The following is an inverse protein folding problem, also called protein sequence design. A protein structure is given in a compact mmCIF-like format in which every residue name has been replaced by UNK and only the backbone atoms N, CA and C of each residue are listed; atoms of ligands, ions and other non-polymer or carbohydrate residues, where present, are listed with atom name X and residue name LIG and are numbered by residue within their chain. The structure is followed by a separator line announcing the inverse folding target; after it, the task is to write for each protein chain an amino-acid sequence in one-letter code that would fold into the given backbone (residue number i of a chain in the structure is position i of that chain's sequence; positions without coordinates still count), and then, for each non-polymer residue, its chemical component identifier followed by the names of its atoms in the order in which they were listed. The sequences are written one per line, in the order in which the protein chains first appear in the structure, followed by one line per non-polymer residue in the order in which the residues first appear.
data_IF_043684237156
#
_entry.id   IF_043684237156
#
_cell.length_a   1.000
_cell.length_b   1.000
_cell.length_c   1.000
_cell.angle_alpha   90.00
_cell.angle_beta   90.00
_cell.angle_gamma   90.00
#
_symmetry.space_group_name_H-M   'P 1'
#
loop_
_entity.id
_entity.type
_entity.pdbx_description
1 polymer ?
#
# COMPACT_ATOMS: atom_id res chain seq x y z
N UNK A 1 -29.83 1.11 -43.43
CA UNK A 1 -29.35 0.63 -41.76
C UNK A 1 -28.37 -0.35 -41.30
N UNK A 2 -27.94 -0.03 -39.94
CA UNK A 2 -26.92 -1.25 -39.81
C UNK A 2 -28.14 -2.39 -39.51
N UNK A 3 -27.92 -3.51 -40.17
CA UNK A 3 -28.35 -4.91 -39.41
C UNK A 3 -27.49 -5.49 -38.06
N UNK A 4 -28.37 -5.73 -37.02
CA UNK A 4 -27.57 -5.93 -35.56
C UNK A 4 -27.59 -7.40 -35.86
N UNK A 5 -26.79 -8.21 -35.16
CA UNK A 5 -27.10 -9.48 -35.52
C UNK A 5 -26.27 -10.25 -33.75
N UNK A 6 -27.06 -10.54 -32.94
CA UNK A 6 -26.18 -10.91 -31.97
C UNK A 6 -26.05 -12.58 -31.95
N UNK A 7 -25.04 -13.18 -31.52
CA UNK A 7 -24.35 -13.88 -31.55
C UNK A 7 -23.70 -14.84 -30.44
N UNK A 8 -24.19 -16.11 -29.46
CA UNK A 8 -23.88 -16.12 -28.35
C UNK A 8 -22.88 -17.59 -28.72
N UNK A 9 -21.43 -16.91 -28.97
CA UNK A 9 -20.32 -17.56 -28.95
C UNK A 9 -19.99 -17.46 -27.46
N UNK A 10 -19.41 -18.45 -27.17
CA UNK A 10 -18.05 -18.41 -26.07
C UNK A 10 -16.91 -17.69 -25.82
N UNK A 11 -16.99 -16.39 -26.32
CA UNK A 11 -15.79 -15.09 -25.93
C UNK A 11 -15.75 -14.49 -25.29
N UNK A 12 -14.77 -14.63 -24.89
CA UNK A 12 -14.65 -13.79 -23.52
C UNK A 12 -13.85 -12.54 -23.94
N UNK A 13 -14.50 -11.23 -23.29
CA UNK A 13 -13.65 -9.74 -23.89
C UNK A 13 -12.11 -9.73 -23.27
N UNK A 14 -12.06 -10.79 -21.89
CA UNK A 14 -10.98 -10.54 -21.22
C UNK A 14 -9.70 -11.79 -21.25
N UNK A 15 -9.22 -12.14 -22.57
CA UNK A 15 -8.34 -13.35 -22.75
C UNK A 15 -7.32 -12.86 -22.10
N UNK A 16 -6.69 -11.72 -21.49
CA UNK A 16 -5.26 -11.59 -21.16
C UNK A 16 -4.93 -12.28 -19.79
N UNK A 17 -6.39 -11.97 -19.10
CA UNK A 17 -6.44 -12.81 -17.85
C UNK A 17 -6.02 -14.36 -18.14
N UNK A 18 -6.41 -14.75 -18.96
CA UNK A 18 -5.90 -16.24 -19.00
C UNK A 18 -3.97 -16.71 -18.31
N UNK A 19 -3.55 -15.70 -19.26
CA UNK A 19 -2.29 -15.39 -18.89
C UNK A 19 -1.69 -15.01 -17.93
N UNK A 20 -2.33 -14.15 -16.66
CA UNK A 20 -2.28 -13.90 -15.50
C UNK A 20 -2.56 -14.95 -14.09
N UNK A 21 -4.03 -15.75 -15.00
CA UNK A 21 -3.81 -17.31 -14.19
C UNK A 21 -3.27 -17.95 -14.08
N UNK A 22 -2.14 -18.21 -15.41
CA UNK A 22 -1.07 -18.78 -15.21
C UNK A 22 0.07 -18.25 -14.61
N UNK A 23 0.13 -17.08 -14.39
CA UNK A 23 1.31 -16.81 -13.90
C UNK A 23 0.84 -16.88 -12.22
N UNK A 24 -0.45 -16.38 -11.64
CA UNK A 24 -0.62 -17.08 -10.55
C UNK A 24 -0.39 -18.38 -9.94
N UNK A 25 -0.84 -19.76 -10.77
CA UNK A 25 -0.60 -21.02 -10.28
C UNK A 25 0.88 -21.03 -10.25
N UNK A 26 1.39 -20.59 -11.71
CA UNK A 26 3.50 -20.75 -11.16
C UNK A 26 3.93 -20.50 -10.24
N UNK A 27 3.58 -18.97 -9.89
CA UNK A 27 4.21 -18.69 -8.53
C UNK A 27 3.39 -19.32 -7.30
N UNK A 28 2.77 -20.46 -7.42
CA UNK A 28 2.69 -21.75 -6.10
C UNK A 28 1.51 -20.85 -5.64
N UNK A 29 0.82 -19.50 -5.45
CA UNK A 29 -0.03 -19.33 -4.28
C UNK A 29 -0.90 -19.72 -3.85
N UNK A 30 -1.01 -21.17 -4.47
CA UNK A 30 -2.06 -21.84 -4.00
C UNK A 30 -1.85 -22.58 -2.77
N UNK A 31 -0.73 -23.03 -2.74
CA UNK A 31 0.28 -23.80 -1.97
C UNK A 31 0.78 -23.26 -1.02
N UNK A 32 1.13 -21.83 -1.24
CA UNK A 32 1.69 -21.04 -0.26
C UNK A 32 0.30 -20.28 0.33
N UNK A 33 -0.24 -20.00 0.41
CA UNK A 33 -1.61 -19.61 1.15
C UNK A 33 -2.17 -20.48 1.80
N UNK A 34 -2.09 -22.20 1.59
CA UNK A 34 -2.45 -23.07 2.42
C UNK A 34 -1.71 -23.28 3.48
N UNK A 35 -0.50 -22.59 2.90
CA UNK A 35 0.74 -22.86 3.98
C UNK A 35 0.96 -22.00 4.92
N UNK A 36 0.56 -20.74 4.63
CA UNK A 36 0.57 -19.66 5.84
C UNK A 36 -0.87 -19.61 6.45
N UNK A 37 -2.26 -20.02 5.35
CA UNK A 37 -3.12 -19.78 6.11
C UNK A 37 -4.35 -20.81 6.70
N UNK A 38 -3.79 -21.88 6.00
CA UNK A 38 -4.15 -23.50 6.75
C UNK A 38 -4.90 -23.47 5.36
N UNK A 39 -5.46 -24.87 5.75
CA UNK A 39 -6.72 -25.74 4.76
C UNK A 39 -7.87 -24.89 5.16
N UNK A 40 -8.75 -24.46 4.34
CA UNK A 40 -9.79 -23.92 4.54
C UNK A 40 -11.11 -25.52 4.49
N UNK A 41 -12.31 -25.11 6.09
CA UNK A 41 -13.07 -26.18 5.89
C UNK A 41 -12.44 -27.67 6.08
N UNK A 42 -13.42 -28.53 6.74
CA UNK A 42 -13.04 -30.16 7.01
C UNK A 42 -13.32 -31.28 6.07
N UNK A 43 -14.12 -30.93 4.89
CA UNK A 43 -15.30 -31.44 3.98
C UNK A 43 -14.31 -31.93 2.97
N UNK A 44 -13.04 -31.30 2.47
CA UNK A 44 -12.66 -31.04 1.06
C UNK A 44 -13.27 -30.51 -0.08
N UNK A 45 -14.53 -30.44 0.29
CA UNK A 45 -15.37 -29.70 -0.63
C UNK A 45 -15.36 -27.84 -0.76
N UNK A 46 -14.75 -27.61 -0.21
CA UNK A 46 -14.73 -25.98 0.47
C UNK A 46 -13.54 -25.46 -0.85
N UNK A 47 -13.92 -24.11 -1.50
CA UNK A 47 -12.93 -23.48 -1.87
C UNK A 47 -11.86 -23.06 -1.17
N UNK A 48 -10.57 -23.10 -1.63
CA UNK A 48 -9.23 -23.28 -0.88
C UNK A 48 -9.04 -21.37 -0.63
N UNK A 49 -8.46 -21.54 0.47
CA UNK A 49 -7.89 -19.35 0.45
C UNK A 49 -7.30 -18.64 -0.79
N UNK A 50 -6.36 -19.78 -1.75
CA UNK A 50 -5.74 -19.15 -2.71
C UNK A 50 -7.11 -19.57 -3.49
N UNK A 51 -8.08 -20.24 -3.98
CA UNK A 51 -9.15 -19.50 -4.94
C UNK A 51 -9.64 -18.59 -4.60
N UNK A 52 -10.13 -17.92 -3.48
CA UNK A 52 -10.83 -16.88 -2.74
C UNK A 52 -9.89 -15.56 -3.59
N UNK A 53 -8.55 -15.98 -3.01
CA UNK A 53 -8.09 -14.81 -3.45
C UNK A 53 -7.98 -14.12 -4.47
N UNK A 54 -7.81 -15.49 -5.70
CA UNK A 54 -7.92 -15.55 -6.88
C UNK A 54 -8.47 -15.26 -7.42
N UNK A 55 -10.16 -15.30 -7.06
CA UNK A 55 -11.63 -14.79 -7.59
C UNK A 55 -11.60 -13.54 -7.58
N UNK A 56 -10.99 -12.67 -6.13
CA UNK A 56 -10.95 -11.16 -5.94
C UNK A 56 -9.80 -10.30 -6.86
N UNK A 57 -8.70 -11.18 -7.22
CA UNK A 57 -7.33 -10.82 -8.05
C UNK A 57 -8.22 -10.79 -9.38
N UNK A 58 -8.37 -11.42 -9.99
CA UNK A 58 -8.57 -12.11 -11.39
C UNK A 58 -10.17 -10.77 -11.75
N UNK A 59 -10.78 -10.50 -10.62
CA UNK A 59 -12.34 -9.39 -11.07
C UNK A 59 -11.61 -8.11 -10.93
N UNK A 60 -10.59 -7.80 -10.04
CA UNK A 60 -10.11 -6.54 -9.87
C UNK A 60 -9.18 -6.28 -11.31
N UNK A 61 -8.75 -6.91 -11.46
CA UNK A 61 -7.66 -7.07 -12.86
C UNK A 61 -8.33 -6.98 -14.46
N UNK A 62 -9.70 -7.67 -14.46
CA UNK A 62 -10.87 -7.01 -14.97
C UNK A 62 -11.38 -5.97 -14.97
N UNK A 63 -11.30 -5.24 -13.81
CA UNK A 63 -11.84 -3.74 -13.98
C UNK A 63 -13.08 -4.14 -13.02
N UNK A 64 -13.62 -4.72 -12.10
CA UNK A 64 -14.25 -4.89 -11.44
C UNK A 64 -14.22 -3.95 -10.18
N UNK A 65 -15.22 -3.01 -9.80
CA UNK A 65 -14.30 -2.15 -8.39
C UNK A 65 -15.32 -2.96 -7.15
N UNK A 66 -16.32 -3.30 -7.41
CA UNK A 66 -16.96 -4.10 -5.96
C UNK A 66 -16.71 -5.66 -5.87
N UNK A 67 -17.14 -6.43 -4.36
CA UNK A 67 -17.45 -7.77 -4.79
C UNK A 67 -18.32 -8.74 -5.48
N UNK A 68 -19.07 -7.82 -5.45
CA UNK A 68 -20.24 -8.49 -6.08
C UNK A 68 -20.03 -8.71 -8.09
N UNK A 69 -19.06 -7.88 -8.49
CA UNK A 69 -19.08 -7.79 -9.66
C UNK A 69 -18.06 -9.41 -10.06
N UNK A 70 -17.88 -10.30 -9.19
CA UNK A 70 -17.22 -11.49 -9.11
C UNK A 70 -18.01 -12.20 -9.78
N UNK A 71 -19.19 -12.13 -9.73
CA UNK A 71 -20.75 -13.39 -10.12
C UNK A 71 -20.95 -13.12 -11.70
N UNK A 72 -20.30 -11.39 -12.08
CA UNK A 72 -20.81 -10.99 -13.76
C UNK A 72 -19.08 -11.96 -14.42
N UNK A 73 -18.20 -11.87 -13.76
CA UNK A 73 -17.03 -12.59 -14.82
C UNK A 73 -15.98 -13.80 -14.46
N UNK A 74 -16.80 -14.57 -13.58
CA UNK A 74 -16.93 -16.04 -12.77
C UNK A 74 -17.21 -16.92 -14.23
N UNK A 75 -17.91 -16.56 -14.93
CA UNK A 75 -18.45 -17.23 -16.59
C UNK A 75 -17.64 -17.23 -17.26
N UNK A 76 -16.79 -16.27 -17.16
CA UNK A 76 -15.61 -15.69 -18.58
C UNK A 76 -14.06 -16.76 -17.72
N UNK A 77 -13.87 -16.41 -16.56
CA UNK A 77 -13.26 -17.10 -15.86
C UNK A 77 -13.03 -18.93 -15.96
N UNK A 78 -14.21 -19.74 -15.99
CA UNK A 78 -14.53 -20.84 -16.27
C UNK A 78 -14.49 -21.45 -17.74
N UNK A 79 -14.32 -20.71 -18.78
CA UNK A 79 -13.77 -20.92 -19.92
C UNK A 79 -12.67 -21.53 -19.83
N UNK A 80 -12.05 -21.27 -19.35
CA UNK A 80 -10.36 -21.60 -19.14
C UNK A 80 -10.51 -23.30 -18.56
N UNK A 81 -9.71 -24.36 -19.20
CA UNK A 81 -10.22 -25.34 -18.94
C UNK A 81 -9.46 -25.48 -17.55
N UNK A 82 -10.59 -26.54 -16.01
CA UNK A 82 -9.38 -26.77 -15.03
C UNK A 82 -10.15 -25.97 -14.25
N UNK A 83 -10.56 -24.42 -14.60
CA UNK A 83 -10.18 -23.48 -13.76
C UNK A 83 -11.85 -23.52 -12.70
N UNK A 84 -12.11 -23.56 -11.71
CA UNK A 84 -13.17 -23.42 -10.86
C UNK A 84 -12.88 -22.82 -9.68
N UNK A 85 -13.64 -21.49 -9.51
CA UNK A 85 -13.37 -20.09 -8.91
C UNK A 85 -15.08 -19.98 -8.33
N UNK A 86 -14.53 -19.49 -6.80
CA UNK A 86 -15.81 -18.93 -6.26
C UNK A 86 -16.92 -17.93 -6.68
N UNK A 87 -17.95 -18.07 -6.23
CA UNK A 87 -18.91 -16.74 -6.41
C UNK A 87 -18.85 -15.66 -4.98
N UNK A 88 -19.19 -14.27 -5.45
CA UNK A 88 -19.33 -13.44 -4.92
C UNK A 88 -19.06 -14.05 -3.20
N UNK A 89 -20.33 -14.64 -2.72
CA UNK A 89 -20.83 -14.85 -1.61
C UNK A 89 -19.89 -15.81 -0.67
N UNK A 90 -19.01 -16.43 -1.63
CA UNK A 90 -18.42 -17.76 -1.23
C UNK A 90 -16.89 -17.07 -0.91
N UNK A 91 -16.95 -16.10 -1.57
CA UNK A 91 -15.36 -15.09 -1.43
C UNK A 91 -15.61 -14.00 -0.07
N UNK A 92 -16.70 -13.64 0.13
CA UNK A 92 -16.99 -12.59 1.07
C UNK A 92 -16.95 -13.41 2.61
N UNK A 93 -17.87 -14.89 2.53
CA UNK A 93 -17.45 -15.70 3.63
C UNK A 93 -16.13 -15.78 3.79
N UNK A 94 -15.17 -16.70 2.89
CA UNK A 94 -14.27 -16.45 3.36
C UNK A 94 -13.22 -15.39 3.81
N UNK A 95 -13.16 -14.57 3.20
CA UNK A 95 -12.29 -13.47 3.70
C UNK A 95 -13.04 -12.76 5.21
N UNK A 96 -14.31 -13.13 5.29
CA UNK A 96 -14.81 -12.63 6.99
C UNK A 96 -13.80 -13.95 8.17
N UNK A 97 -14.23 -15.43 7.59
CA UNK A 97 -13.20 -16.84 8.24
C UNK A 97 -11.60 -16.08 8.74
N UNK A 98 -11.09 -15.18 7.76
CA UNK A 98 -9.75 -15.02 8.05
C UNK A 98 -9.19 -13.77 9.06
N UNK A 99 -10.81 -13.12 9.24
CA UNK A 99 -10.51 -12.09 10.46
C UNK A 99 -10.09 -11.98 11.65
N UNK A 100 -9.02 -11.64 12.59
CA UNK A 100 -8.65 -11.82 13.67
C UNK A 100 -9.65 -10.82 14.38
N UNK A 101 -9.33 -11.22 15.93
CA UNK A 101 -9.89 -10.11 16.61
C UNK A 101 -8.91 -9.04 17.03
N UNK A 102 -9.85 -7.92 17.21
CA UNK A 102 -9.25 -6.38 17.84
C UNK A 102 -8.76 -7.01 19.14
N UNK A 103 -7.45 -5.88 19.07
CA UNK A 103 -6.63 -5.54 20.35
C UNK A 103 -7.34 -4.42 20.86
N UNK A 104 -7.89 -4.28 22.44
CA UNK A 104 -8.71 -3.07 22.47
C UNK A 104 -7.16 -2.42 23.50
N UNK A 105 -7.04 -1.13 23.06
CA UNK A 105 -6.20 -0.52 24.24
C UNK A 105 -6.84 0.68 24.88
N UNK A 106 -6.70 0.71 26.25
CA UNK A 106 -7.04 1.75 27.18
C UNK A 106 -6.59 2.64 27.37
N UNK A 107 -6.83 3.87 27.02
CA UNK A 107 -5.98 5.32 27.04
C UNK A 107 -5.97 5.97 28.50
N UNK A 108 -4.71 5.59 29.24
CA UNK A 108 -5.18 6.18 31.17
C UNK A 108 -5.44 7.63 31.04
N UNK A 109 -5.24 8.33 30.00
CA UNK A 109 -5.58 9.78 30.14
C UNK A 109 -6.83 10.29 29.68
N UNK A 110 -7.36 9.57 28.61
CA UNK A 110 -8.48 9.93 28.35
C UNK A 110 -10.26 9.13 28.73
N UNK A 111 -9.40 7.91 29.25
CA UNK A 111 -10.61 6.81 29.77
C UNK A 111 -11.19 6.30 28.65
N UNK A 112 -10.41 6.33 27.41
CA UNK A 112 -10.85 5.79 25.94
C UNK A 112 -10.38 4.98 25.40
N UNK A 113 -11.47 3.83 25.01
CA UNK A 113 -10.30 2.17 24.63
C UNK A 113 -10.20 2.98 23.04
N UNK A 114 -9.58 2.02 22.26
CA UNK A 114 -8.91 2.17 20.69
C UNK A 114 -9.30 1.19 20.35
N UNK A 115 -9.28 0.57 19.28
CA UNK A 115 -9.64 -1.27 19.01
C UNK A 115 -8.46 -0.87 17.63
N UNK A 116 -7.56 -2.08 17.42
CA UNK A 116 -6.63 -1.94 16.41
C UNK A 116 -7.09 -3.76 16.13
N UNK A 117 -6.47 -3.76 14.27
CA UNK A 117 -5.94 -5.28 13.91
C UNK A 117 -4.95 -5.16 13.08
N UNK A 118 -4.45 -6.29 13.68
CA UNK A 118 -3.03 -6.82 13.80
C UNK A 118 -2.38 -7.58 12.17
N UNK A 119 -3.77 -8.48 12.08
CA UNK A 119 -4.18 -9.29 10.91
C UNK A 119 -2.60 -9.88 10.89
N UNK A 120 -1.88 -10.78 11.89
CA UNK A 120 -0.42 -10.98 11.87
C UNK A 120 -0.10 -12.11 10.63
N UNK A 121 -1.08 -13.23 10.71
CA UNK A 121 -1.09 -14.33 9.36
C UNK A 121 -1.54 -13.86 7.83
N UNK A 122 -1.72 -12.81 7.67
CA UNK A 122 -2.31 -12.02 6.50
C UNK A 122 -0.70 -10.93 6.12
N UNK A 123 -0.73 -10.48 7.32
CA UNK A 123 0.73 -9.90 7.31
C UNK A 123 2.28 -10.48 6.72
N UNK A 124 2.53 -11.80 7.71
CA UNK A 124 2.78 -13.10 7.11
C UNK A 124 2.87 -13.32 5.54
N UNK A 125 1.66 -13.46 5.48
CA UNK A 125 1.12 -14.38 3.66
C UNK A 125 1.56 -12.76 2.50
N UNK A 126 1.30 -11.89 3.17
CA UNK A 126 1.95 -10.69 1.81
C UNK A 126 3.59 -10.46 1.85
N UNK A 127 4.40 -10.98 2.54
CA UNK A 127 5.42 -10.85 2.35
C UNK A 127 6.67 -11.71 2.21
N UNK A 128 5.65 -13.01 2.17
CA UNK A 128 5.68 -14.09 1.35
C UNK A 128 5.71 -14.13 0.45
N UNK A 129 4.55 -13.69 0.06
CA UNK A 129 4.26 -13.41 -1.60
C UNK A 129 5.39 -12.77 -2.18
N UNK A 130 5.64 -11.62 -1.71
CA UNK A 130 6.54 -10.30 -2.22
C UNK A 130 8.08 -11.62 -2.59
N UNK A 131 8.28 -12.11 -1.49
CA UNK A 131 9.77 -12.88 -1.52
C UNK A 131 9.54 -13.77 -2.62
N UNK A 132 8.18 -14.16 -2.20
CA UNK A 132 7.70 -15.16 -4.10
C UNK A 132 8.08 -14.87 -5.13
N UNK A 133 7.54 -13.37 -5.41
CA UNK A 133 7.47 -12.64 -6.73
C UNK A 133 8.68 -12.18 -6.74
N UNK A 134 9.82 -12.07 -5.71
CA UNK A 134 10.98 -12.06 -6.15
C UNK A 134 11.16 -10.26 -6.12
N UNK A 135 10.17 -9.35 -5.09
CA UNK A 135 9.92 -8.37 -5.58
C UNK A 135 11.18 -7.44 -4.99
N UNK A 136 11.46 -7.87 -3.94
CA UNK A 136 12.53 -7.77 -2.79
C UNK A 136 13.42 -8.55 -2.49
N UNK A 137 14.35 -8.23 -2.60
CA UNK A 137 15.86 -9.63 -2.47
C UNK A 137 15.82 -9.92 -1.25
N UNK A 138 16.30 -10.85 -0.59
CA UNK A 138 16.96 -11.36 0.54
C UNK A 138 18.25 -10.48 0.85
N UNK A 139 18.70 -9.82 1.93
CA UNK A 139 19.96 -9.35 1.75
C UNK A 139 20.00 -7.77 1.38
N UNK A 140 19.17 -7.28 0.80
CA UNK A 140 19.13 -5.81 0.47
C UNK A 140 19.02 -5.27 1.26
N UNK A 141 19.58 -3.56 1.25
CA UNK A 141 19.53 -2.67 2.04
C UNK A 141 18.10 -1.74 1.89
N UNK A 142 17.18 -1.38 2.20
CA UNK A 142 15.75 -0.88 2.09
C UNK A 142 15.38 0.03 2.70
N UNK A 143 14.76 0.83 1.92
CA UNK A 143 14.06 2.39 2.64
C UNK A 143 12.86 2.29 3.18
N UNK A 144 12.05 2.28 3.96
CA UNK A 144 11.22 1.84 4.78
C UNK A 144 10.42 3.53 5.23
N UNK A 145 9.20 3.50 4.28
CA UNK A 145 8.41 4.52 4.40
C UNK A 145 7.24 4.12 5.41
N UNK A 146 6.65 4.56 6.50
CA UNK A 146 5.38 3.96 7.06
C UNK A 146 4.80 5.55 7.13
N UNK A 147 3.23 5.36 6.71
CA UNK A 147 2.59 6.25 6.69
C UNK A 147 0.93 6.07 7.23
N UNK A 148 -0.14 7.34 8.08
CA UNK A 148 -1.52 6.75 8.26
C UNK A 148 -2.09 7.33 7.13
N UNK A 149 -3.30 6.48 6.62
CA UNK A 149 -4.10 6.73 5.90
C UNK A 149 -5.39 6.54 6.39
N UNK A 150 -6.24 7.70 6.36
CA UNK A 150 -7.40 7.97 6.71
C UNK A 150 -8.49 7.29 5.42
N UNK A 151 -9.16 6.16 5.63
CA UNK A 151 -10.11 5.79 4.94
C UNK A 151 -11.18 5.42 4.67
N UNK A 152 -11.95 6.63 4.98
CA UNK A 152 -13.62 7.29 4.72
C UNK A 152 -14.38 5.83 4.45
N UNK A 153 -15.40 5.69 5.76
CA UNK A 153 -16.42 4.42 5.85
C UNK A 153 -16.99 4.50 7.02
N UNK A 154 -18.76 4.29 6.14
CA UNK A 154 -19.62 4.38 6.76
C UNK A 154 -19.74 3.63 7.35
N UNK A 155 -18.85 2.54 7.99
CA UNK A 155 -19.62 0.98 8.63
C UNK A 155 -20.20 1.01 9.78
N UNK A 156 -20.90 -0.50 10.32
CA UNK A 156 -21.21 -0.35 11.09
C UNK A 156 -20.61 -0.21 12.86
N UNK A 157 -19.77 -0.21 13.13
CA UNK A 157 -18.65 0.59 13.66
C UNK A 157 -17.86 1.54 13.81
N UNK A 158 -17.40 1.85 12.67
CA UNK A 158 -16.93 3.35 12.03
C UNK A 158 -16.41 3.90 13.09
N UNK A 159 -15.71 5.25 13.55
CA UNK A 159 -15.83 6.11 14.73
C UNK A 159 -15.87 7.44 13.92
N UNK A 160 -16.04 8.75 14.48
CA UNK A 160 -16.09 9.72 13.76
C UNK A 160 -14.20 10.57 13.87
N UNK A 161 -13.97 10.39 13.12
CA UNK A 161 -12.31 10.75 12.99
C UNK A 161 -12.45 12.66 12.84
N UNK A 162 -11.10 13.44 13.41
CA UNK A 162 -10.85 14.40 13.57
C UNK A 162 -10.49 15.02 11.74
N UNK A 163 -10.95 13.88 10.88
CA UNK A 163 -10.71 14.15 9.63
C UNK A 163 -12.06 14.52 9.27
N UNK A 164 -12.72 15.04 9.91
CA UNK A 164 -14.64 15.37 10.33
C UNK A 164 -15.18 14.43 9.01
N UNK A 165 -14.87 13.27 8.95
CA UNK A 165 -15.60 11.89 8.75
C UNK A 165 -15.79 10.52 9.50
N UNK A 166 -16.66 9.63 9.26
CA UNK A 166 -16.39 8.39 9.86
C UNK A 166 -15.91 7.43 8.89
N UNK A 167 -14.75 7.03 9.82
CA UNK A 167 -13.90 5.66 8.67
C UNK A 167 -12.81 5.14 10.10
N UNK A 168 -11.96 4.56 9.27
CA UNK A 168 -10.76 3.97 9.92
C UNK A 168 -9.24 4.37 9.46
N UNK A 169 -8.28 4.62 10.78
CA UNK A 169 -6.84 5.64 10.40
C UNK A 169 -5.55 4.20 10.39
N UNK A 170 -5.97 2.98 9.27
CA UNK A 170 -4.73 2.35 9.34
C UNK A 170 -3.37 3.01 9.14
N UNK A 171 -2.32 2.03 9.03
CA UNK A 171 -1.05 2.71 9.33
C UNK A 171 -0.32 1.50 8.37
N UNK A 172 0.40 1.77 7.30
CA UNK A 172 1.11 0.62 6.28
C UNK A 172 2.49 1.29 6.21
N UNK A 173 3.50 -0.09 6.08
CA UNK A 173 4.97 0.21 5.88
C UNK A 173 4.77 0.08 4.09
N UNK A 174 5.60 0.60 3.44
CA UNK A 174 6.23 0.61 2.15
C UNK A 174 7.44 0.63 1.54
N UNK A 175 7.76 -0.38 0.58
CA UNK A 175 9.57 -0.16 0.12
C UNK A 175 9.12 0.00 -1.31
N UNK A 176 9.89 1.20 -1.70
CA UNK A 176 9.90 1.48 -3.26
C UNK A 176 8.58 1.31 -3.76
N UNK A 177 7.65 1.06 -2.89
CA UNK A 177 6.10 1.34 -3.90
C UNK A 177 5.39 0.21 -3.34
N UNK A 178 6.06 -0.61 -2.91
CA UNK A 178 5.95 -2.60 -2.75
C UNK A 178 4.60 -2.00 -0.85
N UNK A 179 3.78 -2.55 -0.99
CA UNK A 179 3.43 -2.16 0.73
C UNK A 179 3.57 -3.75 1.64
N UNK A 180 4.53 -3.52 2.50
CA UNK A 180 4.76 -4.89 3.18
C UNK A 180 4.27 -5.14 4.58
N UNK A 181 2.97 -4.14 4.69
CA UNK A 181 2.38 -4.32 6.11
C UNK A 181 1.55 -3.54 6.15
N UNK A 182 0.61 -3.43 7.10
CA UNK A 182 -0.39 -2.66 7.75
C UNK A 182 -0.68 -3.53 8.57
N UNK A 183 -1.97 -2.68 9.97
CA UNK A 183 -2.46 -2.40 10.87
C UNK A 183 -3.31 -1.28 10.58
N UNK A 184 -4.90 -2.05 10.94
CA UNK A 184 -5.99 -1.19 10.98
C UNK A 184 -6.16 -0.57 12.52
N UNK A 185 -7.09 0.24 12.38
CA UNK A 185 -7.27 0.92 13.60
C UNK A 185 -8.46 2.34 14.13
N UNK A 186 -9.01 1.87 15.08
CA UNK A 186 -10.46 3.08 15.15
C UNK A 186 -10.30 4.54 14.33
N UNK A 187 -10.85 5.12 13.62
CA UNK A 187 -10.90 6.56 13.01
C UNK A 187 -10.44 7.48 13.95
N UNK A 188 -10.96 7.67 15.26
CA UNK A 188 -10.99 8.12 16.56
C UNK A 188 -9.33 8.23 17.12
N UNK A 189 -8.55 7.42 16.69
CA UNK A 189 -7.36 7.48 17.49
C UNK A 189 -6.05 7.97 17.52
N UNK A 190 -5.48 8.53 18.08
CA UNK A 190 -4.90 9.50 18.24
C UNK A 190 -3.68 8.67 17.10
N UNK A 191 -2.77 9.23 16.61
CA UNK A 191 -1.95 8.72 15.54
C UNK A 191 -0.84 8.13 16.15
N UNK A 192 -0.58 9.45 17.11
CA UNK A 192 0.67 8.38 18.24
C UNK A 192 0.13 7.45 19.41
N UNK A 193 -0.90 6.92 19.20
CA UNK A 193 -1.10 6.01 20.70
C UNK A 193 -1.22 4.72 19.96
N UNK A 194 0.18 4.00 20.50
CA UNK A 194 0.34 2.50 20.19
C UNK A 194 1.30 2.16 18.77
N UNK A 195 2.01 3.29 18.83
CA UNK A 195 2.56 3.10 17.34
C UNK A 195 3.44 2.81 17.25
N UNK A 196 4.10 2.80 18.07
CA UNK A 196 5.54 1.87 18.39
C UNK A 196 5.28 0.28 18.44
N UNK A 197 4.12 0.18 18.90
CA UNK A 197 3.60 -1.22 19.01
C UNK A 197 3.35 -1.90 17.12
N UNK A 198 3.02 -1.31 16.55
CA UNK A 198 2.66 -1.57 15.32
C UNK A 198 3.76 -1.29 14.62
N UNK A 199 4.81 -0.15 14.88
CA UNK A 199 6.24 -0.49 14.02
C UNK A 199 7.32 -1.08 14.37
N UNK A 200 7.53 -1.88 15.60
CA UNK A 200 8.11 -2.71 16.03
C UNK A 200 7.57 -4.16 14.90
N UNK A 201 6.13 -4.31 15.49
CA UNK A 201 5.62 -5.39 14.74
C UNK A 201 6.17 -5.33 13.31
N UNK A 202 5.88 -4.59 12.71
CA UNK A 202 5.72 -4.37 11.10
C UNK A 202 7.28 -4.47 10.80
N UNK A 203 8.37 -3.94 11.27
CA UNK A 203 9.57 -4.11 11.05
C UNK A 203 10.26 -5.25 11.60
N UNK A 204 9.93 -5.59 12.47
CA UNK A 204 10.38 -7.10 13.26
C UNK A 204 10.19 -8.11 12.07
N UNK A 205 8.85 -8.06 11.41
CA UNK A 205 8.43 -9.40 10.19
C UNK A 205 8.75 -8.67 8.79
N UNK A 206 9.15 -7.60 9.00
CA UNK A 206 10.08 -7.29 7.56
C UNK A 206 11.33 -7.48 7.25
N UNK A 207 11.80 -7.72 8.58
CA UNK A 207 13.24 -8.25 8.77
C UNK A 207 13.12 -9.80 8.68
N UNK A 208 12.69 -10.23 9.39
CA UNK A 208 12.61 -11.89 9.91
C UNK A 208 11.87 -12.89 8.23
N UNK A 209 10.97 -12.17 7.53
CA UNK A 209 10.03 -13.03 6.74
C UNK A 209 11.06 -12.33 5.43
N UNK A 210 11.47 -11.27 5.14
CA UNK A 210 11.86 -10.80 3.71
C UNK A 210 13.40 -11.05 3.63
N UNK A 211 14.01 -11.12 4.68
CA UNK A 211 15.31 -11.52 5.12
C UNK A 211 16.61 -9.72 5.10
N UNK A 212 15.74 -8.92 4.95
CA UNK A 212 16.50 -7.42 4.57
C UNK A 212 16.40 -6.42 5.71
N UNK A 213 17.89 -5.60 5.55
CA UNK A 213 18.27 -4.36 6.55
C UNK A 213 17.41 -3.16 6.17
N UNK A 214 16.79 -2.64 7.18
CA UNK A 214 16.38 -1.17 6.76
C UNK A 214 16.79 -0.27 7.05
N UNK A 215 17.59 0.03 6.38
CA UNK A 215 18.81 0.77 6.39
C UNK A 215 18.46 2.50 6.53
N UNK A 216 17.00 2.98 5.87
CA UNK A 216 16.55 4.40 6.12
C UNK A 216 15.26 3.99 6.35
N UNK A 217 14.79 4.59 7.10
CA UNK A 217 13.44 5.04 7.90
C UNK A 217 12.79 6.40 7.73
N UNK A 218 11.24 6.31 6.89
CA UNK A 218 10.98 7.63 7.02
C UNK A 218 9.22 7.91 7.53
N UNK A 219 8.83 8.91 7.82
CA UNK A 219 7.43 8.73 8.81
C UNK A 219 7.15 10.50 8.83
N UNK A 220 6.40 10.34 8.81
CA UNK A 220 5.54 11.89 8.95
C UNK A 220 5.26 12.52 10.41
N UNK A 221 5.02 13.63 10.96
CA UNK A 221 4.92 14.14 12.31
C UNK A 221 4.13 13.29 13.09
N UNK A 222 3.34 12.78 12.58
CA UNK A 222 2.54 11.82 13.71
C UNK A 222 3.13 10.47 13.89
N UNK A 223 4.40 10.55 13.96
CA UNK A 223 5.21 9.37 14.44
C UNK A 223 6.32 10.27 15.28
N UNK A 224 6.02 11.51 15.60
CA UNK A 224 6.87 12.31 16.29
C UNK A 224 6.53 12.01 18.08
N UNK A 225 7.79 10.75 18.33
CA UNK A 225 7.19 10.76 20.23
C UNK A 225 8.31 9.46 20.41
N UNK A 226 9.04 9.99 21.89
CA UNK A 226 10.25 9.38 21.96
C UNK A 226 10.01 7.69 21.93
N UNK A 227 8.84 7.34 22.38
CA UNK A 227 9.04 5.68 22.40
C UNK A 227 9.05 5.46 20.53
N UNK A 228 8.64 6.01 19.85
CA UNK A 228 9.03 5.70 18.64
C UNK A 228 10.25 5.36 18.20
N UNK A 229 10.80 6.83 18.12
CA UNK A 229 12.43 7.08 17.98
C UNK A 229 12.94 5.86 18.62
N UNK A 230 12.73 5.66 19.77
CA UNK A 230 13.50 4.52 20.61
C UNK A 230 13.22 3.14 19.83
N UNK A 231 12.52 2.70 19.49
CA UNK A 231 12.18 1.24 18.56
C UNK A 231 12.69 1.59 17.48
N UNK A 232 12.59 2.53 16.35
CA UNK A 232 12.79 2.84 14.85
C UNK A 232 14.23 2.51 14.77
N UNK A 233 14.89 3.71 16.04
CA UNK A 233 16.40 3.66 15.97
C UNK A 233 17.15 2.17 16.26
N UNK A 234 16.64 0.77 17.20
CA UNK A 234 17.01 -0.31 17.27
C UNK A 234 16.76 -1.09 15.95
N UNK A 235 16.21 -0.99 14.98
CA UNK A 235 15.48 -1.62 14.11
C UNK A 235 16.19 -0.88 12.27
N UNK A 236 16.63 0.06 12.68
CA UNK A 236 16.91 0.87 11.58
C UNK A 236 18.51 1.60 11.67
N UNK A 237 19.36 1.76 10.48
CA UNK A 237 20.66 2.63 10.24
C UNK A 237 20.57 3.64 10.55
N UNK A 238 19.65 4.51 10.13
CA UNK A 238 19.24 5.88 9.83
C UNK A 238 17.64 5.95 10.07
N UNK A 239 17.12 6.69 10.30
CA UNK A 239 15.58 7.64 10.11
C UNK A 239 15.46 8.78 9.92
N UNK A 240 14.62 9.35 9.20
CA UNK A 240 14.00 10.73 8.94
C UNK A 240 12.83 10.71 9.63
N UNK A 241 11.94 11.66 10.41
CA UNK A 241 11.04 11.80 11.16
C UNK A 241 10.72 13.26 11.24
N UNK A 242 9.74 13.52 10.83
CA UNK A 242 9.05 15.03 10.47
C UNK A 242 8.58 15.17 12.30
N UNK A 243 9.68 16.24 12.82
CA UNK A 243 8.88 16.89 14.18
C UNK A 243 7.83 17.88 13.68
N UNK A 244 6.92 17.88 15.01
CA UNK A 244 5.79 18.83 15.13
C UNK A 244 6.46 20.17 15.17
N UNK A 245 5.78 21.43 14.92
CA UNK A 245 5.73 22.33 14.78
C UNK A 245 5.60 22.78 16.13
N UNK A 246 6.22 22.92 17.14
CA UNK A 246 5.98 23.26 18.15
C UNK A 246 6.62 24.95 18.66
N UNK A 247 5.16 25.58 19.42
CA UNK A 247 4.99 27.24 18.87
C UNK A 247 6.65 27.31 19.86
N UNK A 248 6.84 27.20 21.08
CA UNK A 248 7.71 27.69 21.76
C UNK A 248 9.19 27.27 20.15
N UNK A 249 9.59 26.08 19.85
CA UNK A 249 10.61 26.13 18.75
C UNK A 249 10.86 27.19 18.10
N UNK A 250 9.19 27.94 17.55
CA UNK A 250 9.31 28.89 16.56
C UNK A 250 10.24 30.29 17.41
N UNK A 251 9.96 29.73 18.02
CA UNK A 251 10.97 31.68 18.67
C UNK A 251 12.49 31.12 18.92
N UNK A 252 12.90 29.95 19.13
CA UNK A 252 14.35 29.32 19.07
C UNK A 252 14.73 29.06 17.73
N UNK A 253 14.19 29.10 16.90
CA UNK A 253 14.29 29.37 15.38
C UNK A 253 13.96 30.91 14.61
N UNK A 254 13.45 31.31 15.45
CA UNK A 254 13.67 32.95 14.68
C UNK A 254 14.54 33.78 15.20
N UNK A 255 15.27 33.33 16.08
CA UNK A 255 16.72 33.93 16.59
C UNK A 255 18.24 33.11 15.93
N UNK A 256 17.97 32.17 14.73
CA UNK A 256 18.87 32.02 13.87
C UNK A 256 19.18 32.58 12.99
N UNK A 257 20.77 33.46 12.82
CA UNK A 257 21.01 33.67 11.87
C UNK A 257 21.61 33.39 10.69
N UNK A 258 21.87 32.36 10.96
CA UNK A 258 22.68 31.67 9.42
C UNK A 258 22.22 30.55 8.55
N UNK A 259 20.95 31.17 8.00
CA UNK A 259 20.35 30.05 6.95
C UNK A 259 20.75 30.56 5.83
N UNK A 260 20.60 29.40 5.47
CA UNK A 260 21.15 28.83 3.63
C UNK A 260 20.30 28.45 3.28
N UNK A 261 20.38 29.58 1.97
CA UNK A 261 19.62 29.46 1.07
C UNK A 261 19.55 28.66 -0.21
N UNK A 262 18.88 27.16 0.09
CA UNK A 262 19.09 26.10 -1.24
C UNK A 262 17.51 25.95 -2.39
N UNK A 263 17.82 25.54 -3.27
CA UNK A 263 17.25 25.23 -3.88
C UNK A 263 16.70 23.64 -4.60
N UNK A 264 15.29 23.33 -3.94
CA UNK A 264 14.92 22.00 -3.98
C UNK A 264 13.61 21.97 -5.32
N UNK A 265 13.96 21.04 -6.35
CA UNK A 265 13.30 21.24 -7.16
C UNK A 265 13.24 22.70 -8.21
N UNK A 266 11.79 23.06 -7.88
CA UNK A 266 11.54 24.28 -8.35
C UNK A 266 11.17 26.09 -6.90
N UNK A 267 11.58 25.25 -6.36
CA UNK A 267 11.17 26.13 -5.22
C UNK A 267 12.57 26.32 -3.75
N UNK A 268 12.39 27.57 -3.75
CA UNK A 268 13.75 27.70 -3.05
C UNK A 268 13.57 27.34 -1.62
N UNK A 269 14.24 27.37 -0.57
CA UNK A 269 14.19 26.90 0.71
C UNK A 269 15.24 28.01 1.69
N UNK A 270 14.69 28.28 2.64
CA UNK A 270 16.15 28.48 3.46
C UNK A 270 15.95 27.49 4.48
N UNK A 271 17.35 26.56 4.69
CA UNK A 271 17.77 25.61 5.86
C UNK A 271 19.17 26.16 6.40
N UNK A 272 18.42 25.33 8.12
CA UNK A 272 19.43 24.83 8.67
C UNK A 272 19.17 23.88 9.55
N UNK A 273 20.51 23.37 10.12
CA UNK A 273 20.67 22.07 11.33
C UNK A 273 21.10 23.03 12.53
N UNK A 274 20.37 22.05 13.38
CA UNK A 274 20.61 22.27 15.13
C UNK A 274 20.81 20.47 15.71
N UNK A 275 21.18 20.97 16.09
CA UNK A 275 22.28 19.67 17.49
C UNK A 275 20.39 19.28 18.42
N UNK A 276 19.85 18.56 18.86
CA UNK A 276 19.17 17.98 19.58
C UNK A 276 19.02 16.63 20.37
N UNK A 277 19.47 17.64 21.29
CA UNK A 277 20.31 16.74 22.92
C UNK A 277 19.61 16.57 23.76
N UNK A 278 18.23 17.07 24.22
CA UNK A 278 17.44 17.15 25.41
C UNK A 278 16.26 16.18 24.95
N UNK A 279 16.16 15.84 23.59
CA UNK A 279 15.06 14.42 23.51
C UNK A 279 15.06 12.97 24.25
N UNK A 280 16.19 12.90 24.38
CA UNK A 280 16.09 11.41 24.72
C UNK A 280 17.90 11.45 25.42
N UNK A 281 18.11 11.11 26.71
CA UNK A 281 19.44 11.17 27.49
C UNK A 281 20.57 10.35 27.03
N UNK A 282 21.54 11.12 27.00
CA UNK A 282 22.58 10.44 26.63
C UNK A 282 22.90 10.34 24.88
N UNK A 283 21.54 11.21 24.01
CA UNK A 283 21.26 10.87 22.17
C UNK A 283 21.51 12.17 22.04
N UNK A 284 22.44 12.36 21.08
CA UNK A 284 22.26 13.92 20.19
C UNK A 284 21.72 13.38 18.57
N UNK A 285 21.10 14.08 18.38
CA UNK A 285 20.28 13.82 16.79
C UNK A 285 20.69 15.52 15.98
N UNK A 286 20.33 15.30 14.91
CA UNK A 286 19.92 16.61 13.82
C UNK A 286 18.99 16.55 13.58
N UNK A 287 18.81 18.38 13.88
CA UNK A 287 17.15 18.61 13.37
C UNK A 287 17.63 19.43 12.14
N UNK A 288 17.21 19.38 11.01
CA UNK A 288 17.20 20.04 10.03
C UNK A 288 15.85 20.95 10.17
N UNK A 289 16.09 22.37 9.99
CA UNK A 289 14.88 22.74 9.84
C UNK A 289 14.76 23.44 8.24
N UNK A 290 13.59 23.63 7.81
CA UNK A 290 13.32 24.36 6.34
C UNK A 290 12.41 25.31 7.10
N UNK A 291 12.55 26.44 6.22
CA UNK A 291 11.45 27.25 6.77
C UNK A 291 11.08 28.06 5.08
N UNK A 292 9.68 28.38 4.88
CA UNK A 292 9.28 28.82 3.66
C UNK A 292 8.35 30.11 3.84
N UNK A 293 8.30 31.22 2.99
CA UNK A 293 7.28 32.62 3.39
C UNK A 293 5.82 31.65 3.29
N UNK A 294 4.96 32.23 4.45
CA UNK A 294 3.68 32.14 4.29
C UNK A 294 2.99 33.09 3.23
N UNK A 295 2.04 32.24 2.03
CA UNK A 295 2.05 33.22 1.25
C UNK A 295 0.33 33.40 1.85
N UNK A 296 -0.71 34.69 1.34
CA UNK A 296 -1.84 34.71 1.30
C UNK A 296 -2.53 33.82 0.49
N UNK A 297 -4.12 33.91 -0.20
CA UNK A 297 -4.45 33.11 -0.46
C UNK A 297 -4.46 33.54 -2.20
N UNK A 298 -3.89 35.31 -2.35
CA UNK A 298 -3.33 35.66 -3.66
C UNK A 298 -1.73 35.49 -4.00
N UNK A 299 -0.93 34.60 -3.18
CA UNK A 299 0.28 34.23 -3.69
C UNK A 299 1.48 35.43 -2.64
N UNK A 300 0.71 36.37 -2.26
CA UNK A 300 1.69 37.62 -1.46
C UNK A 300 2.00 36.71 -0.15
N UNK A 301 3.70 37.16 0.39
CA UNK A 301 3.99 37.12 1.20
C UNK A 301 3.10 37.38 2.60
N UNK A 302 2.71 36.86 3.67
CA UNK A 302 2.33 37.52 5.19
C UNK A 302 3.03 38.03 5.65
N UNK A 303 3.21 39.19 6.06
CA UNK A 303 4.22 39.80 7.25
C UNK A 303 3.44 40.03 8.19
N UNK A 304 3.43 40.16 9.76
CA UNK A 304 3.02 40.52 11.18
C UNK A 304 4.17 41.80 11.69
N UNK A 305 4.06 42.46 12.37
CA UNK A 305 4.63 43.02 13.39
C UNK A 305 6.41 42.86 13.27
N UNK A 306 6.58 41.60 13.36
CA UNK A 306 8.05 41.17 13.31
C UNK A 306 8.98 41.17 12.04
N UNK A 307 8.06 40.84 10.64
CA UNK A 307 8.49 40.45 10.02
C UNK A 307 7.98 39.48 8.96
N UNK A 308 8.38 39.06 7.84
CA UNK A 308 7.52 37.74 7.02
C UNK A 308 7.43 36.84 7.92
N UNK A 309 5.89 36.31 7.69
CA UNK A 309 5.23 35.04 8.66
C UNK A 309 6.34 33.75 7.84
N UNK A 310 7.07 32.41 8.48
CA UNK A 310 7.44 31.79 7.58
C UNK A 310 6.65 30.75 8.09
N UNK A 311 6.96 29.25 7.81
CA UNK A 311 6.37 27.93 7.91
C UNK A 311 7.31 27.10 8.18
N UNK A 312 7.70 27.03 9.45
CA UNK A 312 8.59 26.01 9.54
C UNK A 312 8.51 24.32 9.40
N UNK A 313 9.02 24.02 8.37
CA UNK A 313 9.26 22.36 8.91
C UNK A 313 10.23 21.37 9.53
N UNK A 314 10.20 20.76 10.18
CA UNK A 314 11.92 20.45 10.47
C UNK A 314 12.05 18.93 10.54
N UNK A 315 13.12 18.30 10.11
CA UNK A 315 13.11 16.74 10.32
C UNK A 315 14.24 16.42 10.78
N UNK A 316 14.08 15.80 12.06
CA UNK A 316 14.70 14.71 12.87
C UNK A 316 15.64 13.66 12.21
N UNK A 317 16.38 13.83 12.32
CA UNK A 317 17.48 12.50 12.03
C UNK A 317 18.63 11.94 12.89
N UNK A 318 19.01 11.01 13.03
CA UNK A 318 20.42 10.35 13.55
C UNK A 318 21.44 10.42 12.26
N UNK A 319 21.38 10.99 11.18
CA UNK A 319 22.68 10.88 9.89
C UNK A 319 23.13 12.64 10.07
N UNK A 320 24.62 12.33 10.14
CA UNK A 320 25.42 13.49 10.10
C UNK A 320 26.06 14.04 8.94
N UNK A 321 26.10 12.60 7.94
CA UNK A 321 27.00 12.66 6.89
C UNK A 321 26.72 13.68 5.62
N UNK A 322 25.25 13.14 4.99
CA UNK A 322 24.52 14.17 4.20
C UNK A 322 24.33 15.89 4.27
N UNK A 323 24.09 16.28 3.07
CA UNK A 323 23.92 17.95 3.21
C UNK A 323 22.65 18.19 3.51
N UNK A 324 22.06 19.35 4.15
CA UNK A 324 20.70 19.88 4.28
C UNK A 324 19.63 19.82 3.49
N UNK A 325 20.10 19.75 1.71
CA UNK A 325 19.79 19.95 1.04
C UNK A 325 19.62 18.23 0.54
N UNK A 326 20.12 17.40 0.63
CA UNK A 326 19.89 15.62 0.31
C UNK A 326 19.04 15.44 1.16
N UNK A 327 19.11 15.87 2.34
CA UNK A 327 18.11 15.28 3.70
C UNK A 327 17.11 15.33 3.29
N UNK A 328 16.87 16.89 3.12
CA UNK A 328 15.02 17.46 2.34
C UNK A 328 15.01 16.82 0.82
N UNK A 329 15.89 16.53 0.12
CA UNK A 329 15.65 16.10 -1.19
C UNK A 329 14.81 14.26 -0.88
N UNK A 330 15.58 14.12 0.08
CA UNK A 330 15.38 12.18 0.26
C UNK A 330 14.27 12.21 1.01
N UNK A 331 14.06 13.17 1.97
CA UNK A 331 12.79 13.41 2.51
C UNK A 331 10.88 13.50 1.71
N UNK A 332 11.14 14.39 0.38
CA UNK A 332 10.46 14.52 -0.10
C UNK A 332 9.65 13.27 -1.05
N UNK A 333 10.82 12.52 -1.42
CA UNK A 333 10.41 11.43 -2.21
C UNK A 333 9.67 10.59 -1.23
N UNK A 334 9.65 10.61 -0.20
CA UNK A 334 8.38 9.82 0.72
C UNK A 334 6.73 10.54 0.04
N UNK A 335 6.41 11.64 -0.36
CA UNK A 335 5.32 11.98 -1.42
C UNK A 335 4.99 11.14 -2.56
N UNK A 336 5.44 9.72 -2.78
CA UNK A 336 5.53 8.66 -3.56
C UNK A 336 4.62 7.66 -3.12
N UNK A 337 4.47 7.73 -1.23
CA UNK A 337 3.59 7.01 -0.76
C UNK A 337 1.95 7.59 -1.01
N UNK A 338 1.50 8.93 -0.89
CA UNK A 338 0.42 9.10 -0.99
C UNK A 338 -0.02 8.88 -2.18
N UNK A 339 0.86 8.72 -3.93
CA UNK A 339 0.38 8.27 -5.03
C UNK A 339 -0.13 6.79 -4.42
N UNK A 340 0.88 6.17 -3.46
CA UNK A 340 0.39 4.32 -2.98
C UNK A 340 -1.06 4.33 -3.02
N UNK A 341 -1.70 5.21 -2.22
CA UNK A 341 -2.19 5.17 -1.66
C UNK A 341 -3.87 5.61 -2.06
N UNK A 342 -3.39 6.57 -3.18
CA UNK A 342 -4.13 7.07 -4.42
C UNK A 342 -4.96 5.52 -5.16
N UNK A 343 -3.62 4.94 -5.44
CA UNK A 343 -3.48 3.54 -6.49
C UNK A 343 -4.58 2.83 -5.47
N UNK A 344 -4.23 2.17 -4.61
CA UNK A 344 -4.82 1.71 -3.33
C UNK A 344 -6.62 1.84 -3.57
N UNK A 345 -6.73 3.45 -2.84
CA UNK A 345 -8.48 3.95 -3.30
C UNK A 345 -9.27 3.55 -4.71
N UNK A 346 -8.45 4.05 -5.40
CA UNK A 346 -9.39 4.08 -6.85
C UNK A 346 -9.13 2.55 -7.95
N UNK A 347 -8.25 1.97 -7.41
CA UNK A 347 -7.94 1.09 -8.36
C UNK A 347 -7.99 -0.48 -7.99
N UNK A 348 -7.95 -0.11 -6.76
CA UNK A 348 -8.02 -1.50 -5.73
C UNK A 348 -8.81 -1.56 -4.73
N UNK A 349 -9.83 -1.09 -4.65
CA UNK A 349 -11.10 -1.10 -3.75
C UNK A 349 -10.98 -0.49 -1.92
N UNK A 350 -9.47 0.38 -1.98
CA UNK A 350 -10.02 0.87 -0.26
C UNK A 350 -10.99 1.96 -0.19
N UNK A 351 -11.58 2.33 -1.23
CA UNK A 351 -12.70 3.30 -1.30
C UNK A 351 -14.35 3.07 -1.40
N UNK A 352 -13.93 1.22 -1.10
CA UNK A 352 -15.47 0.48 -1.35
C UNK A 352 -15.30 -0.47 -0.99
N UNK A 353 -15.12 -0.28 0.62
CA UNK A 353 -14.54 -1.64 1.97
C UNK A 353 -16.38 -2.44 1.87
N UNK A 354 -16.03 -3.80 1.69
CA UNK A 354 -17.71 -4.47 1.36
C UNK A 354 -18.06 -4.69 2.90
N UNK A 355 -17.29 -4.85 4.02
CA UNK A 355 -17.48 -4.89 5.29
C UNK A 355 -18.51 -4.43 6.00
N UNK A 356 -19.10 -4.68 7.37
CA UNK A 356 -19.88 -4.20 8.25
C UNK A 356 -18.71 -3.39 9.82
N UNK A 357 -17.55 -4.65 10.17
CA UNK A 357 -16.16 -4.31 10.42
C UNK A 357 -15.27 -4.27 10.33
N UNK A 358 -14.32 -3.33 10.80
CA UNK A 358 -13.07 -3.11 11.33
C UNK A 358 -12.02 -4.02 10.85
N UNK A 359 -12.42 -5.73 11.79
CA UNK A 359 -11.33 -6.79 11.15
C UNK A 359 -11.40 -7.26 10.13
N UNK A 360 -13.11 -7.53 9.56
CA UNK A 360 -13.06 -8.00 8.44
C UNK A 360 -12.90 -6.73 7.11
N UNK A 361 -13.08 -5.48 7.36
CA UNK A 361 -12.62 -5.21 6.61
C UNK A 361 -10.97 -4.74 6.07
N UNK A 362 -10.61 -4.91 7.56
CA UNK A 362 -8.70 -5.55 7.67
C UNK A 362 -8.31 -6.58 6.69
N UNK A 363 -9.29 -7.56 6.56
CA UNK A 363 -8.76 -8.63 5.58
C UNK A 363 -8.48 -8.30 4.15
N UNK A 364 -10.04 -7.31 3.88
CA UNK A 364 -9.97 -6.73 2.46
C UNK A 364 -9.01 -5.91 2.33
N UNK A 365 -8.59 -5.34 3.10
CA UNK A 365 -7.39 -4.61 2.94
C UNK A 365 -5.97 -5.03 2.45
N UNK A 366 -5.93 -6.02 3.47
CA UNK A 366 -4.86 -6.92 3.02
C UNK A 366 -4.78 -7.37 1.98
N UNK A 367 -5.27 -8.15 1.34
CA UNK A 367 -5.70 -8.99 0.15
C UNK A 367 -5.70 -7.99 -0.77
N UNK A 368 -6.27 -6.70 -0.89
CA UNK A 368 -6.18 -5.94 -2.28
C UNK A 368 -4.90 -5.39 -2.02
N UNK A 369 -3.87 -5.14 -0.81
CA UNK A 369 -2.42 -4.55 -0.92
C UNK A 369 -1.78 -5.66 -1.33
N UNK A 370 -1.59 -7.32 -1.27
CA UNK A 370 -1.73 -8.35 -2.17
C UNK A 370 -1.78 -8.32 -3.37
N UNK A 371 -2.77 -8.01 -3.97
CA UNK A 371 -3.42 -8.08 -5.29
C UNK A 371 -2.10 -6.75 -5.68
N UNK A 372 -2.60 -5.71 -5.20
CA UNK A 372 -1.28 -4.04 -5.95
C UNK A 372 -0.01 -4.78 -5.88
N UNK A 373 0.29 -5.62 -4.81
CA UNK A 373 1.92 -6.21 -4.81
C UNK A 373 1.81 -7.14 -6.36
N UNK A 374 1.13 -7.48 -6.51
CA UNK A 374 0.78 -9.16 -7.72
C UNK A 374 0.94 -7.95 -9.02
N UNK A 375 -0.02 -6.94 -8.85
CA UNK A 375 -0.55 -6.24 -10.37
C UNK A 375 1.13 -5.25 -10.40
N UNK A 376 1.97 -5.21 -9.22
CA UNK A 376 3.32 -4.40 -9.79
C UNK A 376 4.30 -5.07 -10.62
N UNK A 377 4.01 -6.80 -9.74
CA UNK A 377 5.37 -7.75 -10.34
C UNK A 377 4.41 -7.84 -11.91
N UNK A 378 2.91 -7.70 -12.00
CA UNK A 378 2.63 -8.15 -13.35
C UNK A 378 3.14 -7.02 -14.36
N UNK A 379 3.13 -5.83 -14.06
CA UNK A 379 3.37 -4.60 -14.89
C UNK A 379 4.79 -4.27 -15.30
N UNK A 380 5.77 -5.00 -14.21
CA UNK A 380 7.01 -4.80 -14.41
C UNK A 380 7.70 -5.90 -15.64
N UNK A 381 6.81 -7.43 -15.84
CA UNK A 381 7.18 -8.00 -16.39
C UNK A 381 6.67 -8.31 -17.92
N UNK A 382 5.40 -8.07 -17.54
CA UNK A 382 4.61 -7.38 -18.88
C UNK A 382 4.93 -5.98 -20.41
N UNK A 383 5.13 -5.25 -19.23
CA UNK A 383 5.92 -4.06 -19.88
C UNK A 383 6.81 -3.89 -20.23
N UNK A 384 7.85 -5.30 -20.48
CA UNK A 384 9.10 -4.93 -21.26
C UNK A 384 8.52 -5.83 -22.53
N UNK A 385 7.76 -6.72 -22.83
CA UNK A 385 7.42 -7.01 -24.11
C UNK A 385 6.09 -6.04 -24.44
N UNK A 386 4.91 -5.38 -23.53
CA UNK A 386 4.10 -4.32 -24.28
C UNK A 386 4.40 -3.31 -24.49
N UNK A 387 4.92 -2.58 -25.52
CA UNK A 387 5.62 -1.35 -25.77
C UNK A 387 4.65 -0.17 -25.68
N UNK A 388 3.27 -0.45 -25.27
CA UNK A 388 2.26 0.73 -24.83
C UNK A 388 2.06 0.80 -23.30
N UNK A 389 2.83 -0.29 -22.24
CA UNK A 389 2.81 -0.07 -20.97
C UNK A 389 3.80 0.53 -20.61
N UNK A 390 4.17 0.92 -19.77
CA UNK A 390 5.43 1.23 -18.90
C UNK A 390 5.13 1.09 -17.52
N UNK A 391 6.52 0.71 -16.54
CA UNK A 391 6.03 0.10 -15.46
C UNK A 391 5.50 0.96 -14.29
N UNK A 392 5.10 2.07 -14.69
CA UNK A 392 4.29 2.89 -14.02
C UNK A 392 3.19 3.08 -14.74
N UNK A 393 2.61 2.58 -15.29
CA UNK A 393 1.16 2.67 -15.89
C UNK A 393 0.21 2.01 -14.75
N UNK A 394 -1.17 2.52 -14.57
CA UNK A 394 -2.24 2.52 -13.90
C UNK A 394 -2.88 1.33 -14.12
N UNK A 395 -3.81 0.75 -13.16
CA UNK A 395 -4.49 -0.65 -14.13
C UNK A 395 -5.42 -0.60 -15.19
N UNK A 396 -5.96 1.14 -15.19
CA UNK A 396 -7.06 1.06 -16.13
C UNK A 396 -6.07 0.94 -17.84
N UNK A 397 -4.94 1.45 -17.82
CA UNK A 397 -4.31 1.04 -18.59
C UNK A 397 -3.46 0.02 -19.22
N UNK A 398 -3.13 -0.68 -18.21
CA UNK A 398 -2.63 -2.65 -17.99
C UNK A 398 -4.25 -3.17 -18.78
N UNK A 399 -5.35 -2.78 -18.06
CA UNK A 399 -6.49 -3.94 -18.50
C UNK A 399 -6.65 -3.09 -20.10
N UNK A 400 -6.52 -2.41 -20.72
CA UNK A 400 -6.96 -1.84 -22.08
C UNK A 400 -5.82 -2.38 -22.69
N UNK A 401 -4.49 -2.21 -22.57
CA UNK A 401 -3.84 -3.20 -23.59
C UNK A 401 -3.11 -4.27 -23.28
N UNK A 402 -3.70 -5.08 -22.30
CA UNK A 402 -3.29 -6.08 -22.12
C UNK A 402 -4.20 -7.30 -21.41
N UNK A 403 -5.08 -6.83 -20.85
CA UNK A 403 -5.83 -8.07 -20.22
C UNK A 403 -7.52 -8.15 -21.15
N UNK A 404 -7.43 -6.48 -21.87
CA UNK A 404 -8.85 -6.61 -22.96
C UNK A 404 -8.50 -6.56 -24.02
N UNK A 405 -9.00 -8.18 -24.45
CA UNK A 405 -8.32 -9.25 -25.88
C UNK A 405 -9.78 -10.10 -25.63
N UNK A 406 -10.23 -9.94 -26.93
CA UNK A 406 -11.02 -11.24 -27.13
C UNK A 406 -10.49 -12.61 -26.95
N UNK A 407 -10.69 -13.83 -27.09
CA UNK A 407 -10.24 -14.96 -26.89
C UNK A 407 -11.30 -16.03 -26.34
N UNK A 408 -10.97 -17.02 -27.12
CA UNK A 408 -11.86 -18.21 -27.47
C UNK A 408 -11.03 -19.66 -27.04
N UNK A 409 -11.60 -20.71 -25.76
CA UNK A 409 -10.84 -21.65 -25.73
C UNK A 409 -11.32 -22.97 -27.14
N UNK A 410 -10.60 -23.35 -27.51
CA UNK A 410 -11.29 -24.51 -28.61
C UNK A 410 -10.49 -26.03 -28.46
N UNK A 411 -10.68 -26.80 -28.23
CA UNK A 411 -10.85 -27.73 -27.67
C UNK A 411 -10.67 -28.65 -30.01
N UNK A 412 -9.29 -29.05 -30.14
CA UNK A 412 -8.66 -29.71 -31.14
C UNK A 412 -7.80 -30.88 -30.94
N UNK A 413 -8.54 -31.78 -30.84
CA UNK A 413 -7.99 -33.03 -30.81
C UNK A 413 -8.28 -33.53 -29.25
N UNK A 414 -6.64 -33.62 -28.90
CA UNK A 414 -6.26 -34.21 -27.37
C UNK A 414 -6.07 -32.51 -26.79
N UNK A 415 -5.83 -31.65 -26.97
CA UNK A 415 -4.99 -30.38 -26.86
C UNK A 415 -6.08 -29.26 -26.60
N UNK A 416 -6.28 -28.65 -25.53
CA UNK A 416 -7.04 -27.42 -25.51
C UNK A 416 -5.97 -25.88 -26.11
N UNK A 417 -6.83 -24.86 -26.75
CA UNK A 417 -5.81 -24.34 -27.70
C UNK A 417 -6.88 -22.86 -27.40
N UNK A 418 -5.74 -22.02 -26.84
CA UNK A 418 -6.72 -20.64 -26.70
C UNK A 418 -6.53 -19.80 -27.56
N UNK A 419 -7.31 -19.59 -28.54
CA UNK A 419 -7.25 -18.51 -29.85
C UNK A 419 -7.47 -17.21 -29.51
N UNK A 420 -6.69 -16.21 -29.70
CA UNK A 420 -6.79 -15.07 -29.09
C UNK A 420 -7.17 -13.85 -30.38
N UNK A 421 -8.04 -13.49 -30.33
CA UNK A 421 -8.27 -12.63 -31.70
C UNK A 421 -8.02 -10.97 -31.36
N UNK A 422 -6.89 -10.77 -32.17
CA UNK A 422 -6.08 -9.64 -32.29
C UNK A 422 -5.20 -9.32 -33.41
N UNK A 423 -4.64 -8.13 -33.31
CA UNK A 423 -3.58 -7.89 -34.13
C UNK A 423 -2.25 -7.16 -33.59
N UNK A 424 -2.20 -7.90 -32.45
CA UNK A 424 -1.13 -7.43 -31.27
C UNK A 424 -0.45 -8.45 -31.31
N UNK A 425 0.78 -8.55 -32.37
CA UNK A 425 1.29 -9.51 -31.90
C UNK A 425 2.47 -10.23 -30.93
N UNK A 426 2.90 -8.92 -29.86
CA UNK A 426 3.19 -9.41 -28.42
C UNK A 426 2.48 -10.33 -27.99
N UNK A 427 1.22 -10.67 -27.74
CA UNK A 427 0.78 -11.98 -26.98
C UNK A 427 1.56 -13.19 -27.52
N UNK A 428 1.80 -13.80 -28.61
CA UNK A 428 2.64 -14.90 -28.87
C UNK A 428 3.60 -15.08 -28.37
N UNK A 429 4.48 -13.83 -27.98
CA UNK A 429 6.09 -13.84 -26.74
C UNK A 429 5.63 -13.93 -25.77
N UNK A 430 4.51 -13.75 -25.16
CA UNK A 430 4.22 -13.79 -23.62
C UNK A 430 3.05 -14.73 -23.29
N UNK A 431 2.45 -15.33 -24.08
CA UNK A 431 1.22 -16.48 -24.12
C UNK A 431 2.22 -17.97 -24.34
N UNK A 432 3.34 -18.15 -24.73
CA UNK A 432 4.32 -19.15 -25.14
C UNK A 432 5.13 -19.15 -23.89
N UNK A 433 5.73 -18.21 -23.08
CA UNK A 433 6.63 -18.70 -21.85
C UNK A 433 5.82 -19.27 -20.20
#
# INVERSE_FOLDING_TARGET
MTKVAIKNENITSFGGIYHIMDVFSRLGFEKLTESVLGRRGCSGKAFSHGSILGSLFFSYLCGGDCLEDINALTGQFRQRPGTLLPGADTVGRGLKELAEENIVYKSETSGRSYSFNTAEKLNTLLLRMIRRMGLIKAGSHVDLDFDHQFVPAHKFDAKYSYKQDFGYFPGWASIGGIIVGGENRDGNTNVKFHQEDTLRRIMDRVTSELGVVIERFRADCGSFSKEVIRTVEQRCNTFYIRAASCGSRCEEFRQLEEWKSVEVGYERYDVISVSMDNLIEGKSYRLVVQRTPLKDKHGREQTDMFGVIYTYRCILTNNRTPTEKDIITFYNERGASEKNFDIQNNDFGWSHLPFSFMDENMVFMMVTAMLKNFYLYLVRHISEKVKPLKKTSRLKAFILHFVSVPAKWVRTGRRNVLNLYTNKAYYSDIFLE
#
